data_IF_133630424746
#
_entry.id   IF_133630424746
#
_cell.length_a   1.000
_cell.length_b   1.000
_cell.length_c   1.000
_cell.angle_alpha   90.00
_cell.angle_beta   90.00
_cell.angle_gamma   90.00
#
_symmetry.space_group_name_H-M   'P 1'
#
loop_
_entity.id
_entity.type
_entity.pdbx_description
1 polymer ?
#
# COMPACT_ATOMS: atom_id res chain seq x y z
N UNK A 1 -0.65 2.87 17.51
CA UNK A 1 -0.90 2.41 19.41
C UNK A 1 -1.94 2.54 19.44
N UNK A 2 -2.61 3.80 19.05
CA UNK A 2 -4.16 4.16 19.20
C UNK A 2 -5.18 3.43 19.03
N UNK A 3 -5.00 2.31 17.81
CA UNK A 3 -5.97 1.54 17.79
C UNK A 3 -6.28 0.41 18.94
N UNK A 4 -5.36 0.23 19.31
CA UNK A 4 -5.21 -1.02 20.43
C UNK A 4 -5.57 0.04 21.50
N UNK A 5 -5.53 1.04 21.88
CA UNK A 5 -6.02 1.50 23.27
C UNK A 5 -7.85 1.88 22.94
N UNK A 6 -8.17 1.91 22.02
CA UNK A 6 -9.43 2.22 21.92
C UNK A 6 -10.24 0.88 22.08
N UNK A 7 -9.37 -0.21 21.68
CA UNK A 7 -10.32 -2.11 21.83
C UNK A 7 -9.83 -2.44 23.22
N UNK A 8 -8.61 -1.72 23.97
CA UNK A 8 -8.64 -2.24 25.27
C UNK A 8 -8.68 -1.26 26.34
N UNK A 9 -9.43 -0.12 26.40
CA UNK A 9 -9.70 0.90 27.43
C UNK A 9 -10.57 0.04 28.97
N UNK A 10 -10.06 -0.75 29.53
CA UNK A 10 -10.44 -1.33 30.83
C UNK A 10 -10.64 -0.14 31.87
N UNK A 11 -10.03 0.83 31.81
CA UNK A 11 -9.81 1.62 32.86
C UNK A 11 -11.22 2.49 33.14
N UNK A 12 -11.39 2.32 34.41
CA UNK A 12 -12.92 2.65 34.58
C UNK A 12 -13.24 4.08 34.83
N UNK A 13 -12.38 5.07 34.70
CA UNK A 13 -12.71 6.61 34.13
C UNK A 13 -12.55 6.73 32.81
N UNK A 14 -12.28 6.23 31.36
CA UNK A 14 -12.18 6.73 30.36
C UNK A 14 -13.80 6.26 29.91
N UNK A 15 -14.66 6.95 28.65
CA UNK A 15 -15.47 6.61 27.96
C UNK A 15 -15.71 5.48 27.23
N UNK A 16 -16.01 4.66 27.54
CA UNK A 16 -16.09 3.07 26.27
C UNK A 16 -16.72 3.45 25.07
N UNK A 17 -15.55 3.12 24.02
CA UNK A 17 -16.78 2.93 22.90
C UNK A 17 -17.96 1.92 23.03
N UNK A 18 -18.88 1.92 22.19
CA UNK A 18 -19.93 1.42 21.53
C UNK A 18 -19.73 -0.06 21.10
N UNK A 19 -20.41 -1.06 21.00
CA UNK A 19 -20.23 -2.27 20.23
C UNK A 19 -20.12 -1.98 19.31
N UNK A 20 -20.80 -1.22 18.73
CA UNK A 20 -20.84 -1.46 17.07
C UNK A 20 -19.73 -0.94 16.45
N UNK A 21 -19.00 0.34 16.92
CA UNK A 21 -17.56 1.28 16.42
C UNK A 21 -16.50 -0.30 17.21
N UNK A 22 -17.01 -1.09 17.81
CA UNK A 22 -15.79 -1.85 18.40
C UNK A 22 -15.39 -3.27 17.50
N UNK A 23 -16.96 -3.70 17.10
CA UNK A 23 -16.90 -4.15 15.83
C UNK A 23 -16.26 -4.48 14.68
N UNK A 24 -16.66 -3.00 14.06
CA UNK A 24 -16.11 -2.25 12.88
C UNK A 24 -14.63 -1.82 12.62
N UNK A 25 -13.60 -1.62 14.19
CA UNK A 25 -12.73 -1.32 13.92
C UNK A 25 -12.17 -3.26 13.98
N UNK A 26 -12.30 -4.18 15.20
CA UNK A 26 -12.22 -5.75 14.79
C UNK A 26 -12.16 -6.27 13.35
N UNK A 27 -13.41 -5.86 12.55
CA UNK A 27 -13.46 -5.98 10.90
C UNK A 27 -11.97 -5.72 10.09
N UNK A 28 -11.11 -4.01 10.72
CA UNK A 28 -10.44 -3.84 9.99
C UNK A 28 -8.98 -4.43 10.24
N UNK A 29 -8.50 -4.69 11.21
CA UNK A 29 -7.52 -4.94 11.90
C UNK A 29 -7.42 -6.58 12.52
N UNK A 30 -7.67 -7.66 11.10
CA UNK A 30 -8.12 -9.18 12.40
C UNK A 30 -6.27 -9.30 12.06
N UNK A 31 -5.97 -10.32 13.16
CA UNK A 31 -4.78 -10.74 13.46
C UNK A 31 -3.84 -11.19 12.38
N UNK A 32 -4.07 -10.99 10.79
CA UNK A 32 -3.92 -11.37 9.47
C UNK A 32 -3.07 -10.29 9.22
N UNK A 33 -3.72 -9.33 9.07
CA UNK A 33 -3.67 -7.85 9.07
C UNK A 33 -2.45 -6.89 9.83
N UNK A 34 -2.82 -7.85 10.97
CA UNK A 34 -1.51 -7.36 12.37
C UNK A 34 -0.02 -7.46 11.58
N UNK A 35 -0.30 -8.53 11.36
CA UNK A 35 1.01 -9.61 11.61
C UNK A 35 1.52 -8.83 9.85
N UNK A 36 1.14 -8.45 8.82
CA UNK A 36 1.45 -8.07 8.22
C UNK A 36 1.78 -6.45 7.95
N UNK A 37 1.29 -5.48 8.97
CA UNK A 37 1.42 -4.57 9.46
C UNK A 37 2.96 -4.02 10.09
N UNK A 38 2.89 -5.14 10.90
CA UNK A 38 4.07 -5.38 11.81
C UNK A 38 5.67 -5.94 10.78
N UNK A 39 5.11 -6.88 9.94
CA UNK A 39 5.76 -7.66 8.74
C UNK A 39 6.93 -5.81 8.15
N UNK A 40 8.14 -5.88 8.92
CA UNK A 40 8.89 -4.71 8.63
C UNK A 40 10.53 -4.92 7.92
N UNK A 41 10.88 -4.43 6.92
CA UNK A 41 12.58 -4.85 6.64
C UNK A 41 13.40 -3.62 6.86
N UNK A 42 14.14 -3.34 7.98
CA UNK A 42 15.50 -2.88 8.17
C UNK A 42 16.16 -2.49 6.86
N UNK A 43 16.94 -1.12 6.39
CA UNK A 43 17.63 -0.94 5.69
C UNK A 43 18.80 0.05 5.98
N UNK A 44 19.62 -0.74 6.13
CA UNK A 44 21.19 0.00 6.79
C UNK A 44 21.98 -1.00 6.78
N UNK A 45 23.08 -0.03 7.43
CA UNK A 45 24.45 -0.83 8.26
C UNK A 45 24.09 -1.26 9.58
N UNK A 46 24.42 -2.85 9.57
CA UNK A 46 24.38 -3.10 11.12
C UNK A 46 24.68 -2.00 12.26
N UNK A 47 23.72 -2.00 13.28
CA UNK A 47 24.74 -1.42 14.69
C UNK A 47 24.52 -3.00 15.85
N UNK A 48 25.38 -3.77 16.14
CA UNK A 48 25.18 -4.87 16.94
C UNK A 48 26.46 -4.06 18.17
N UNK A 49 26.43 -4.78 18.83
CA UNK A 49 27.28 -4.41 20.32
C UNK A 49 28.65 -5.99 20.11
N UNK A 50 27.94 -7.02 19.67
CA UNK A 50 28.87 -8.48 19.44
C UNK A 50 29.34 -8.65 18.22
N UNK A 51 29.24 -7.83 17.02
CA UNK A 51 29.62 -8.13 15.31
C UNK A 51 30.90 -7.03 15.46
N UNK A 52 31.92 -7.22 15.61
CA UNK A 52 33.16 -6.64 15.45
C UNK A 52 33.36 -5.98 14.11
N UNK A 53 32.25 -6.10 13.23
CA UNK A 53 32.21 -4.84 11.83
C UNK A 53 31.08 -3.98 12.09
N UNK A 54 30.47 -4.29 12.84
CA UNK A 54 29.65 -2.87 13.77
C UNK A 54 29.88 -1.86 14.95
N UNK A 55 31.14 -2.23 15.24
CA UNK A 55 31.52 -0.84 16.29
C UNK A 55 31.89 0.16 15.39
N UNK A 56 30.73 0.34 15.13
CA UNK A 56 30.50 2.56 14.63
C UNK A 56 30.79 2.97 16.29
N UNK A 57 32.10 3.86 16.40
CA UNK A 57 32.39 4.64 17.48
C UNK A 57 30.83 5.56 17.92
N UNK A 58 30.64 5.58 18.77
CA UNK A 58 29.98 6.61 19.73
C UNK A 58 29.85 8.15 19.31
N UNK A 59 30.82 8.27 18.38
CA UNK A 59 30.84 9.53 17.42
C UNK A 59 29.99 9.67 16.16
N UNK A 60 29.69 8.90 15.67
CA UNK A 60 28.95 8.24 14.28
C UNK A 60 27.67 9.06 13.99
N UNK A 61 26.92 9.60 15.16
CA UNK A 61 25.57 10.49 14.96
C UNK A 61 26.19 12.12 14.76
N UNK A 62 27.37 12.85 15.06
CA UNK A 62 27.47 13.99 14.50
C UNK A 62 28.27 14.38 13.09
N UNK A 63 28.93 13.41 12.62
CA UNK A 63 30.13 13.47 12.05
C UNK A 63 30.02 12.37 10.75
N UNK A 64 29.21 11.93 10.83
CA UNK A 64 28.86 10.96 9.30
C UNK A 64 29.36 11.88 7.73
N UNK A 65 29.88 11.62 7.05
CA UNK A 65 30.02 12.64 5.86
C UNK A 65 29.04 11.99 4.83
N UNK A 66 28.54 12.69 3.76
CA UNK A 66 27.80 12.42 2.56
C UNK A 66 29.00 11.27 1.58
N UNK A 67 30.42 12.01 1.91
CA UNK A 67 31.53 11.07 1.18
C UNK A 67 31.83 9.50 2.00
N UNK A 68 31.86 9.43 2.93
CA UNK A 68 31.02 7.91 4.26
C UNK A 68 30.12 7.15 3.40
N UNK A 69 28.80 8.10 3.46
CA UNK A 69 27.60 7.14 2.84
C UNK A 69 27.72 6.99 1.62
N UNK A 70 28.20 7.60 0.39
CA UNK A 70 28.61 7.49 -0.74
C UNK A 70 29.68 6.20 -1.37
N UNK A 71 30.66 6.15 -0.52
CA UNK A 71 31.78 4.87 -0.37
C UNK A 71 31.14 3.93 0.29
N UNK A 72 29.99 3.54 0.92
CA UNK A 72 29.55 2.21 0.84
C UNK A 72 29.52 1.34 -0.43
N UNK A 73 30.02 0.94 0.01
CA UNK A 73 30.27 -0.18 -1.53
C UNK A 73 29.10 -1.85 -1.59
N UNK A 74 28.76 -1.88 -2.63
CA UNK A 74 27.62 -2.65 -2.83
C UNK A 74 27.15 -4.20 -2.02
N UNK A 75 28.52 -4.24 -1.04
CA UNK A 75 27.98 -5.51 -0.41
C UNK A 75 27.60 -5.55 1.16
N UNK A 76 27.85 -4.17 1.62
CA UNK A 76 27.43 -3.96 2.66
C UNK A 76 25.84 -3.37 3.44
N UNK A 77 24.93 -3.13 2.49
CA UNK A 77 23.65 -3.18 3.38
C UNK A 77 22.78 -3.88 3.07
N UNK A 78 22.92 -4.43 4.71
CA UNK A 78 22.03 -5.54 4.82
C UNK A 78 20.30 -5.06 5.49
N UNK A 79 19.66 -6.11 4.69
CA UNK A 79 18.40 -6.11 4.54
C UNK A 79 17.89 -7.20 5.73
N UNK A 80 16.89 -6.77 6.73
CA UNK A 80 16.69 -7.30 8.15
C UNK A 80 15.60 -7.61 7.87
N UNK A 81 14.93 -8.86 7.88
CA UNK A 81 13.03 -8.17 8.32
C UNK A 81 13.28 -8.58 9.92
N UNK A 82 12.10 -7.46 10.12
CA UNK A 82 11.89 -7.28 11.77
C UNK A 82 10.37 -7.41 11.72
N UNK A 83 9.65 -7.67 13.05
CA UNK A 83 8.75 -7.18 13.57
C UNK A 83 9.18 -6.00 14.09
N UNK A 84 7.58 -5.06 13.62
CA UNK A 84 7.49 -3.62 14.86
C UNK A 84 7.37 -4.07 16.22
N UNK A 85 8.37 -2.95 16.90
CA UNK A 85 6.84 -3.28 18.30
C UNK A 85 5.68 -2.92 18.98
N UNK A 86 5.32 -3.64 19.19
CA UNK A 86 3.88 -3.32 19.36
C UNK A 86 3.56 -1.89 20.12
N UNK A 87 4.54 -1.89 20.72
CA UNK A 87 4.63 -0.22 22.06
C UNK A 87 5.29 0.64 21.26
N UNK A 88 5.91 0.40 19.74
CA UNK A 88 6.93 1.82 19.23
C UNK A 88 7.40 1.59 18.46
N UNK A 89 6.19 2.12 17.35
CA UNK A 89 6.84 2.06 15.70
C UNK A 89 8.67 2.48 15.48
N UNK A 90 9.16 2.91 16.20
CA UNK A 90 10.19 3.75 16.52
C UNK A 90 11.15 2.60 17.02
N UNK A 91 10.71 1.07 17.11
CA UNK A 91 11.70 0.30 17.63
C UNK A 91 11.02 -1.01 16.74
N UNK A 92 12.27 -2.08 16.47
CA UNK A 92 11.73 -3.23 16.36
C UNK A 92 13.19 -4.04 16.19
N UNK A 93 12.34 -5.42 16.39
CA UNK A 93 12.66 -6.89 16.84
C UNK A 93 13.33 -7.48 15.29
N UNK A 94 14.48 -7.81 15.56
CA UNK A 94 15.25 -8.72 14.60
C UNK A 94 15.26 -9.88 15.09
N UNK A 95 14.89 -11.05 14.92
CA UNK A 95 15.44 -12.61 15.31
C UNK A 95 16.61 -13.32 15.08
N UNK A 96 17.65 -13.76 16.13
CA UNK A 96 18.61 -14.01 16.19
C UNK A 96 18.50 -15.54 15.58
N UNK A 97 19.19 -15.93 13.98
CA UNK A 97 19.10 -16.93 13.48
C UNK A 97 20.02 -18.14 14.15
N UNK A 98 20.91 -17.46 15.36
CA UNK A 98 21.81 -18.84 15.94
C UNK A 98 20.86 -19.67 17.28
N UNK A 99 19.34 -19.24 17.46
CA UNK A 99 18.70 -19.90 18.27
C UNK A 99 17.38 -19.73 18.12
N UNK A 100 16.50 -21.34 18.26
CA UNK A 100 15.43 -21.37 17.74
C UNK A 100 14.16 -20.77 18.28
N UNK A 101 13.15 -20.28 17.60
CA UNK A 101 11.94 -20.00 17.71
C UNK A 101 11.10 -19.52 19.01
N UNK A 102 11.72 -20.29 20.19
CA UNK A 102 11.14 -20.30 21.45
C UNK A 102 11.81 -19.10 22.14
N UNK A 103 13.23 -18.74 21.76
CA UNK A 103 13.96 -18.17 22.63
C UNK A 103 14.05 -16.51 22.24
N UNK A 104 13.19 -15.87 23.25
CA UNK A 104 12.69 -14.02 23.11
C UNK A 104 14.21 -13.45 22.63
N UNK A 105 15.17 -13.87 22.71
CA UNK A 105 16.70 -13.59 22.14
C UNK A 105 17.15 -13.12 20.70
N UNK A 106 16.14 -11.61 20.50
CA UNK A 106 16.12 -10.75 19.41
C UNK A 106 16.98 -9.46 19.46
N UNK A 107 17.40 -9.24 19.09
CA UNK A 107 17.93 -7.70 19.06
C UNK A 107 16.63 -6.71 18.30
N UNK A 108 16.78 -5.90 19.59
CA UNK A 108 15.82 -4.26 19.38
C UNK A 108 16.74 -3.58 18.51
N UNK A 109 16.28 -2.88 17.64
CA UNK A 109 16.56 -2.16 16.56
C UNK A 109 16.30 -0.88 16.89
N UNK A 110 16.72 0.39 16.93
CA UNK A 110 16.13 1.88 17.22
C UNK A 110 16.28 2.83 15.87
N UNK A 111 15.59 3.48 15.62
CA UNK A 111 16.01 4.75 14.49
C UNK A 111 17.30 5.29 14.48
N UNK A 112 17.58 5.55 13.27
CA UNK A 112 19.19 6.49 12.57
C UNK A 112 19.68 6.44 12.20
N UNK A 113 21.16 5.54 11.64
CA UNK A 113 21.19 4.92 10.15
C UNK A 113 20.19 4.13 9.34
N UNK A 114 19.66 3.31 10.08
CA UNK A 114 18.54 2.55 9.49
C UNK A 114 17.27 2.82 9.29
N UNK A 115 16.80 2.70 8.32
CA UNK A 115 15.15 2.76 7.79
C UNK A 115 14.47 1.87 7.85
N UNK A 116 13.27 1.71 8.99
CA UNK A 116 12.17 0.80 9.21
C UNK A 116 11.33 1.04 7.59
N UNK A 117 11.02 0.05 6.65
CA UNK A 117 9.79 0.16 6.12
C UNK A 117 8.62 -0.89 5.67
N UNK A 118 7.74 -0.64 5.37
CA UNK A 118 6.96 -2.19 5.34
C UNK A 118 7.64 -3.28 4.50
N UNK A 119 7.95 -4.18 4.20
CA UNK A 119 8.52 -5.58 3.49
C UNK A 119 7.56 -5.40 2.07
N UNK A 120 5.93 -5.00 1.98
CA UNK A 120 5.26 -5.19 0.80
C UNK A 120 5.67 -3.77 0.15
N UNK A 121 5.71 -2.43 1.29
CA UNK A 121 5.99 -1.42 0.07
C UNK A 121 7.59 -1.00 -0.42
N UNK A 122 8.65 -1.94 0.11
CA UNK A 122 9.40 -2.22 -0.74
C UNK A 122 9.70 -2.70 -2.28
N UNK A 123 8.99 -3.50 -1.96
CA UNK A 123 8.33 -4.33 -3.00
C UNK A 123 7.60 -3.51 -4.42
N UNK A 124 6.64 -3.07 -3.90
CA UNK A 124 5.87 -1.70 -4.62
C UNK A 124 6.94 -0.45 -5.10
N UNK A 125 8.15 -0.04 -4.64
CA UNK A 125 9.26 1.07 -4.63
C UNK A 125 9.63 0.28 -6.08
N UNK A 126 10.15 -0.89 -5.47
CA UNK A 126 10.96 -1.39 -6.85
C UNK A 126 10.10 -1.99 -8.62
N UNK A 127 8.92 -2.43 -7.92
CA UNK A 127 8.18 -2.39 -9.13
C UNK A 127 7.53 -1.18 -9.77
N UNK A 128 7.31 -0.27 -9.21
CA UNK A 128 6.94 1.19 -9.45
C UNK A 128 8.01 1.89 -10.13
N UNK A 129 9.21 1.79 -9.84
CA UNK A 129 10.35 2.16 -10.56
C UNK A 129 11.20 1.34 -11.42
N UNK A 130 10.50 0.26 -11.92
CA UNK A 130 11.62 -0.45 -12.22
C UNK A 130 12.47 -0.89 -12.24
N UNK A 131 12.53 -1.10 -10.58
CA UNK A 131 14.54 -1.68 -10.45
C UNK A 131 14.89 -0.36 -9.87
N UNK A 132 14.50 0.67 -10.77
CA UNK A 132 15.94 1.87 -10.78
C UNK A 132 15.63 2.66 -8.89
N UNK A 133 14.71 2.54 -8.35
CA UNK A 133 15.06 2.85 -7.05
C UNK A 133 15.07 1.45 -5.95
N UNK A 134 16.57 1.30 -5.96
CA UNK A 134 16.65 0.14 -4.96
C UNK A 134 16.64 0.69 -3.45
N UNK A 135 16.62 -0.87 -3.03
CA UNK A 135 16.72 -0.28 -1.33
C UNK A 135 18.01 0.43 -1.18
N UNK A 136 19.09 0.45 -1.28
CA UNK A 136 20.51 1.19 -1.44
C UNK A 136 20.07 2.96 -1.78
N UNK A 137 19.28 3.07 -2.94
CA UNK A 137 19.23 3.76 -3.58
C UNK A 137 18.38 4.86 -2.99
N UNK A 138 17.24 4.12 -2.51
CA UNK A 138 16.33 4.74 -1.11
C UNK A 138 17.25 4.99 0.04
N UNK A 139 17.82 4.27 0.65
CA UNK A 139 18.67 4.45 1.67
C UNK A 139 19.62 5.98 1.84
N UNK A 140 20.30 6.16 0.47
CA UNK A 140 20.98 7.58 0.28
C UNK A 140 20.14 8.32 0.34
N UNK A 141 18.93 8.65 -0.64
CA UNK A 141 18.20 9.67 -0.51
C UNK A 141 17.57 10.04 0.79
N UNK A 142 17.36 9.04 1.86
CA UNK A 142 16.58 9.39 2.91
C UNK A 142 17.90 9.70 3.88
N UNK A 143 18.99 9.50 4.12
CA UNK A 143 20.11 10.10 4.68
C UNK A 143 20.43 11.17 4.05
N UNK A 144 20.67 11.40 3.03
CA UNK A 144 20.76 13.14 2.70
C UNK A 144 19.88 13.88 3.06
N UNK A 145 18.71 13.40 3.27
CA UNK A 145 17.52 14.40 3.22
C UNK A 145 17.92 14.83 5.38
N UNK A 146 17.43 13.46 5.85
CA UNK A 146 17.96 14.25 7.34
C UNK A 146 18.88 14.76 8.09
N UNK A 147 20.12 15.10 6.72
CA UNK A 147 20.76 16.16 7.29
C UNK A 147 20.70 17.07 6.61
N UNK A 148 19.78 17.66 5.71
CA UNK A 148 19.72 18.63 4.92
C UNK A 148 18.51 18.92 5.44
N UNK A 149 17.34 18.39 6.32
CA UNK A 149 16.21 19.00 6.76
C UNK A 149 16.57 19.36 7.97
N UNK A 150 17.51 18.89 8.48
CA UNK A 150 17.69 19.56 9.95
C UNK A 150 16.30 18.62 10.82
N UNK A 151 16.13 17.86 10.64
CA UNK A 151 14.84 17.14 11.52
C UNK A 151 14.93 15.83 11.45
N UNK A 152 14.53 15.44 12.53
CA UNK A 152 13.81 14.11 12.82
C UNK A 152 12.27 13.44 12.41
N UNK A 153 11.80 14.42 10.87
CA UNK A 153 11.26 14.04 10.75
C UNK A 153 11.46 12.78 9.67
N UNK A 154 10.54 11.73 9.67
CA UNK A 154 10.30 10.36 9.11
C UNK A 154 10.07 10.61 7.98
N UNK A 155 10.23 12.11 6.63
CA UNK A 155 9.05 12.53 5.64
C UNK A 155 9.96 13.39 5.15
N UNK A 156 10.30 12.61 3.51
CA UNK A 156 11.17 13.49 2.64
C UNK A 156 10.52 15.01 2.27
N UNK A 157 11.27 15.98 2.29
CA UNK A 157 10.50 17.33 1.31
C UNK A 157 10.17 17.01 0.11
N UNK A 158 9.05 17.80 -0.23
CA UNK A 158 8.52 17.60 -1.12
C UNK A 158 8.03 16.42 -1.87
N UNK A 159 7.77 15.45 -0.81
CA UNK A 159 7.13 14.05 -1.76
C UNK A 159 5.92 14.13 -1.13
N UNK A 160 4.74 13.84 -1.91
CA UNK A 160 3.20 14.00 -1.31
C UNK A 160 2.92 12.38 -0.61
N UNK A 161 3.00 12.57 0.13
CA UNK A 161 2.57 11.03 1.32
C UNK A 161 1.22 10.84 0.95
N UNK A 162 0.11 11.85 0.38
CA UNK A 162 -1.48 11.75 0.19
C UNK A 162 -1.72 12.31 1.56
N UNK A 163 -3.15 11.69 1.86
CA UNK A 163 -4.21 11.80 2.80
C UNK A 163 -2.91 12.60 4.05
N UNK A 164 -2.41 11.67 4.15
CA UNK A 164 -1.46 12.22 5.67
C UNK A 164 -0.95 13.62 5.48
N UNK A 165 -0.62 14.37 4.52
CA UNK A 165 0.27 15.53 4.24
C UNK A 165 -0.77 16.90 4.46
N UNK A 166 -2.30 16.19 3.52
CA UNK A 166 -3.14 17.54 3.52
C UNK A 166 -3.81 18.06 4.50
N UNK A 167 -3.63 16.91 5.71
CA UNK A 167 -4.83 17.58 6.49
C UNK A 167 -4.31 17.95 8.29
N UNK A 168 -3.25 18.54 8.17
CA UNK A 168 -2.21 17.99 8.58
C UNK A 168 -2.07 18.91 10.09
N UNK A 169 -2.74 19.59 10.69
CA UNK A 169 -2.84 20.08 12.11
C UNK A 169 -2.61 18.81 13.22
N UNK A 170 -3.86 18.18 12.67
CA UNK A 170 -4.01 16.87 14.27
C UNK A 170 -2.22 16.13 14.20
N UNK A 171 -2.04 15.59 12.63
CA UNK A 171 -0.93 14.27 12.72
C UNK A 171 0.51 15.57 13.53
N UNK A 172 0.32 16.39 13.36
CA UNK A 172 1.70 17.38 13.72
C UNK A 172 1.52 17.31 15.44
N UNK A 173 0.25 17.38 16.08
CA UNK A 173 -0.03 17.71 17.32
C UNK A 173 0.69 16.15 17.82
N UNK A 174 -0.26 14.81 17.05
CA UNK A 174 0.37 13.88 17.95
C UNK A 174 0.40 12.42 16.16
N UNK A 175 1.87 12.16 15.87
CA UNK A 175 1.61 11.48 15.07
C UNK A 175 1.50 9.91 15.34
N UNK A 176 1.38 9.42 16.60
CA UNK A 176 1.07 8.16 17.00
C UNK A 176 -0.15 7.44 16.35
N UNK A 177 -0.94 8.59 16.11
CA UNK A 177 -2.62 8.24 15.84
C UNK A 177 -2.85 7.59 14.61
N UNK A 178 -3.32 6.71 14.43
CA UNK A 178 -3.61 5.44 13.48
C UNK A 178 -4.77 5.72 13.00
N UNK A 179 -5.57 6.60 13.32
CA UNK A 179 -7.12 7.04 12.26
C UNK A 179 -6.66 8.50 12.25
N UNK A 180 -7.20 9.13 11.07
CA UNK A 180 -7.34 10.91 11.20
C UNK A 180 -8.33 11.40 12.03
N UNK A 181 -8.84 10.67 12.60
CA UNK A 181 -10.33 11.44 14.17
C UNK A 181 -9.61 11.11 15.16
N UNK A 182 -9.99 12.32 15.84
CA UNK A 182 -10.33 12.14 17.78
C UNK A 182 -11.13 10.73 18.09
N UNK A 183 -10.73 11.00 19.42
CA UNK A 183 -11.97 9.48 20.32
C UNK A 183 -13.05 10.00 20.51
N UNK A 184 -13.25 11.16 19.97
CA UNK A 184 -14.59 11.60 20.37
C UNK A 184 -15.21 11.37 19.30
N UNK A 185 -14.69 11.63 17.69
CA UNK A 185 -15.33 11.52 16.53
C UNK A 185 -15.80 9.67 16.54
N UNK A 186 -14.23 9.07 16.61
CA UNK A 186 -14.82 7.70 16.61
C UNK A 186 -15.60 6.82 17.56
N UNK A 187 -15.78 7.96 19.09
CA UNK A 187 -16.91 7.23 19.47
C UNK A 187 -18.06 7.78 19.11
N UNK A 188 -18.63 9.19 18.36
CA UNK A 188 -19.66 9.46 17.87
C UNK A 188 -20.06 8.67 16.99
N UNK A 189 -19.33 7.65 16.28
CA UNK A 189 -19.44 7.02 14.35
C UNK A 189 -20.55 5.75 15.26
N UNK A 190 -20.93 5.78 16.74
CA UNK A 190 -21.42 4.48 17.41
C UNK A 190 -23.00 4.81 17.25
N UNK A 191 -23.53 6.40 17.03
CA UNK A 191 -24.71 7.36 16.18
C UNK A 191 -25.17 6.36 14.86
N UNK A 192 -24.28 5.99 13.89
CA UNK A 192 -24.79 5.42 12.96
C UNK A 192 -25.76 4.36 12.62
N UNK A 193 -25.49 3.30 13.67
CA UNK A 193 -26.17 2.07 14.33
C UNK A 193 -25.71 1.44 13.15
N UNK A 194 -24.97 1.34 12.21
CA UNK A 194 -24.52 0.20 11.09
C UNK A 194 -23.37 -0.09 10.96
N UNK A 195 -22.76 -1.30 10.86
CA UNK A 195 -20.89 -1.89 11.54
C UNK A 195 -20.47 -1.23 10.37
N UNK A 196 -21.15 -1.17 8.99
CA UNK A 196 -20.39 -1.34 7.73
C UNK A 196 -20.53 0.14 7.28
N UNK A 197 -21.71 0.99 7.54
CA UNK A 197 -21.53 2.63 7.97
C UNK A 197 -20.75 3.09 9.02
N UNK A 198 -20.19 2.69 9.84
CA UNK A 198 -19.15 2.68 10.77
C UNK A 198 -17.25 2.57 10.33
N UNK A 199 -17.73 1.10 9.55
CA UNK A 199 -16.54 0.84 9.23
C UNK A 199 -15.90 1.91 8.35
N UNK A 200 -16.93 1.79 6.88
CA UNK A 200 -16.80 2.94 5.57
C UNK A 200 -16.44 4.80 6.43
N UNK A 201 -16.94 5.03 7.44
CA UNK A 201 -16.51 6.17 8.01
C UNK A 201 -14.62 6.17 8.35
N UNK A 202 -14.54 5.45 9.12
CA UNK A 202 -13.20 4.70 9.43
C UNK A 202 -12.06 4.87 8.71
N UNK A 203 -12.72 4.12 7.59
CA UNK A 203 -12.01 3.99 6.43
C UNK A 203 -11.78 5.26 6.07
N UNK A 204 -12.53 5.84 5.03
CA UNK A 204 -12.73 7.29 4.23
C UNK A 204 -12.31 8.30 5.35
N UNK A 205 -13.55 8.45 5.91
CA UNK A 205 -12.74 10.24 6.73
C UNK A 205 -12.32 10.09 7.60
N UNK A 206 -11.56 8.93 8.68
CA UNK A 206 -10.35 8.72 9.42
C UNK A 206 -9.23 8.34 8.76
N UNK A 207 -9.23 8.39 6.91
CA UNK A 207 -8.18 8.04 6.26
C UNK A 207 -7.75 6.31 7.03
N UNK A 208 -7.68 5.86 7.62
CA UNK A 208 -7.36 4.59 7.92
C UNK A 208 -6.66 3.35 7.04
N UNK A 209 -7.38 3.54 5.61
CA UNK A 209 -6.94 2.99 4.59
C UNK A 209 -5.15 2.88 4.17
N UNK A 210 -5.08 4.56 4.87
CA UNK A 210 -3.13 4.80 4.94
C UNK A 210 -2.46 3.62 5.43
N UNK A 211 -2.74 3.03 6.44
CA UNK A 211 -2.81 1.77 7.10
C UNK A 211 -2.67 0.25 7.10
N UNK A 212 -3.79 0.17 5.71
CA UNK A 212 -3.25 -0.95 5.41
C UNK A 212 -2.93 -1.55 4.60
N UNK A 213 -2.39 -2.77 4.75
CA UNK A 213 -1.26 -3.44 4.25
C UNK A 213 -1.85 -3.65 2.34
N UNK A 214 -0.42 -3.00 1.81
CA UNK A 214 -1.02 -2.90 0.25
C UNK A 214 -0.87 -3.97 -0.70
N UNK A 215 -0.71 -5.33 -0.11
CA UNK A 215 -0.73 -6.48 -0.99
C UNK A 215 -1.86 -7.46 -0.52
N UNK A 216 -2.97 -6.66 -0.49
CA UNK A 216 -3.81 -7.56 0.12
C UNK A 216 -5.18 -7.12 -1.36
N UNK A 217 -5.01 -8.12 -2.34
CA UNK A 217 -5.57 -7.88 -3.39
C UNK A 217 -6.89 -8.34 -3.62
N UNK A 218 -8.12 -7.69 -4.07
CA UNK A 218 -9.83 -8.26 -3.65
C UNK A 218 -9.79 -9.15 -4.85
N UNK A 219 -9.01 -10.36 -4.84
CA UNK A 219 -9.13 -12.16 -5.75
C UNK A 219 -10.47 -12.56 -5.63
N UNK A 220 -11.39 -12.50 -4.54
CA UNK A 220 -11.86 -13.64 -4.09
C UNK A 220 -13.47 -12.71 -4.57
N UNK A 221 -14.36 -12.75 -5.46
CA UNK A 221 -15.57 -12.42 -5.20
C UNK A 221 -16.57 -12.32 -4.16
N UNK A 222 -16.16 -11.47 -3.13
CA UNK A 222 -17.27 -11.56 -2.15
C UNK A 222 -18.66 -11.59 -2.52
N UNK A 223 -19.68 -12.13 -2.31
CA UNK A 223 -21.28 -11.92 -2.39
C UNK A 223 -21.81 -10.76 -2.48
N UNK A 224 -21.09 -9.92 -1.77
CA UNK A 224 -21.27 -8.82 -0.73
C UNK A 224 -21.82 -7.98 -1.86
N UNK A 225 -20.96 -7.95 -3.21
CA UNK A 225 -21.02 -6.55 -3.79
C UNK A 225 -22.20 -6.86 -5.21
N UNK A 226 -23.32 -7.57 -4.85
CA UNK A 226 -24.40 -7.68 -5.65
C UNK A 226 -25.46 -6.39 -5.84
N UNK A 227 -24.72 -5.63 -6.63
CA UNK A 227 -25.39 -4.13 -7.18
C UNK A 227 -24.95 -3.97 -8.80
N UNK A 228 -25.10 -5.45 -9.57
CA UNK A 228 -25.11 -4.81 -10.96
C UNK A 228 -26.22 -3.92 -11.40
N UNK A 229 -26.31 -3.02 -11.91
CA UNK A 229 -27.23 -2.31 -12.57
C UNK A 229 -27.60 -3.42 -13.79
N UNK A 230 -28.84 -4.02 -13.74
CA UNK A 230 -29.44 -5.31 -14.89
C UNK A 230 -28.96 -3.88 -16.46
N UNK A 231 -27.74 -4.54 -16.69
CA UNK A 231 -27.98 -4.56 -18.24
C UNK A 231 -29.09 -5.26 -18.63
N UNK A 232 -30.28 -4.29 -19.25
CA UNK A 232 -31.43 -5.00 -20.02
C UNK A 232 -30.83 -5.28 -21.03
N UNK A 233 -30.73 -6.67 -21.55
CA UNK A 233 -30.40 -7.47 -22.81
C UNK A 233 -30.99 -6.70 -23.63
N UNK A 234 -30.35 -5.35 -24.36
CA UNK A 234 -30.81 -4.83 -25.31
C UNK A 234 -30.96 -5.66 -26.55
N UNK A 235 -31.64 -7.18 -26.37
CA UNK A 235 -31.66 -8.08 -27.93
C UNK A 235 -31.99 -7.05 -28.84
N UNK A 236 -31.57 -6.56 -30.07
CA UNK A 236 -30.78 -6.56 -31.37
C UNK A 236 -32.34 -6.62 -32.20
N UNK A 237 -33.59 -6.48 -31.62
CA UNK A 237 -34.97 -6.48 -33.04
C UNK A 237 -34.97 -4.55 -32.86
N UNK A 238 -34.12 -3.75 -32.58
CA UNK A 238 -34.84 -2.32 -32.83
C UNK A 238 -33.62 -1.46 -33.06
N UNK A 239 -32.02 -2.02 -33.01
CA UNK A 239 -31.37 -1.01 -33.62
C UNK A 239 -31.42 -1.37 -35.47
N UNK A 240 -31.80 -1.78 -35.95
CA UNK A 240 -31.49 -1.64 -37.41
C UNK A 240 -32.32 -0.83 -37.96
N UNK A 241 -33.09 0.30 -36.97
CA UNK A 241 -33.92 1.55 -37.59
C UNK A 241 -33.12 3.00 -37.59
N UNK A 242 -32.30 3.20 -37.15
CA UNK A 242 -32.02 4.32 -36.75
C UNK A 242 -30.81 4.50 -38.12
N UNK A 243 -30.61 4.86 -38.97
CA UNK A 243 -29.93 5.33 -40.05
C UNK A 243 -29.21 7.01 -39.84
N UNK A 244 -28.31 6.97 -39.12
CA UNK A 244 -27.29 7.97 -38.90
C UNK A 244 -26.63 7.93 -37.75
N UNK A 245 -25.97 6.27 -37.40
CA UNK A 245 -24.52 6.10 -36.73
C UNK A 245 -23.84 7.35 -37.45
N UNK A 246 -23.30 8.17 -36.09
CA UNK A 246 -22.24 8.85 -35.46
C UNK A 246 -20.74 8.11 -36.34
N UNK A 247 -20.03 8.60 -36.87
CA UNK A 247 -18.84 8.42 -37.48
C UNK A 247 -17.76 7.17 -36.42
N UNK A 248 -18.23 7.65 -34.74
CA UNK A 248 -17.60 7.20 -34.04
C UNK A 248 -18.48 5.47 -33.72
N UNK A 249 -19.69 5.17 -34.28
CA UNK A 249 -20.19 3.91 -34.60
C UNK A 249 -19.96 2.75 -35.48
N UNK A 250 -18.78 3.40 -36.11
CA UNK A 250 -18.22 2.80 -37.55
C UNK A 250 -17.02 2.09 -37.31
N UNK A 251 -16.56 2.51 -35.86
CA UNK A 251 -15.06 2.47 -35.58
C UNK A 251 -15.15 0.74 -35.24
N UNK A 252 -13.79 0.25 -35.53
CA UNK A 252 -13.72 -1.15 -35.24
C UNK A 252 -13.74 -1.35 -33.43
N UNK A 253 -14.13 -2.49 -33.53
CA UNK A 253 -14.38 -2.94 -31.76
C UNK A 253 -12.84 -3.03 -31.26
N UNK A 254 -12.13 -3.05 -32.04
CA UNK A 254 -10.44 -3.38 -31.43
C UNK A 254 -9.87 -1.44 -31.33
N UNK A 255 -10.27 -0.94 -32.30
CA UNK A 255 -9.88 0.18 -31.70
C UNK A 255 -10.66 0.96 -30.83
N UNK A 256 -11.92 0.99 -30.88
CA UNK A 256 -12.70 1.50 -29.76
C UNK A 256 -12.13 1.32 -28.39
N UNK A 257 -11.88 -0.30 -28.36
CA UNK A 257 -10.94 -0.38 -26.72
C UNK A 257 -9.94 0.29 -26.64
N UNK A 258 -8.71 0.06 -27.82
CA UNK A 258 -7.83 0.66 -27.40
C UNK A 258 -7.92 2.44 -27.32
N UNK A 259 -8.72 2.59 -27.60
CA UNK A 259 -9.40 4.45 -27.27
C UNK A 259 -9.69 4.42 -26.01
N UNK A 260 -10.45 3.79 -25.94
CA UNK A 260 -11.00 4.02 -24.50
C UNK A 260 -9.86 3.28 -23.05
N UNK A 261 -8.98 2.42 -23.59
CA UNK A 261 -8.18 1.84 -22.43
C UNK A 261 -7.10 3.52 -22.04
N UNK A 262 -7.05 4.54 -22.87
CA UNK A 262 -6.33 5.45 -22.81
C UNK A 262 -6.92 6.86 -21.78
N UNK A 263 -8.75 6.71 -21.73
CA UNK A 263 -9.26 7.15 -20.83
C UNK A 263 -9.24 6.98 -19.76
N UNK A 264 -9.24 7.93 -19.01
CA UNK A 264 -9.85 8.26 -17.26
C UNK A 264 -11.25 7.55 -17.11
N UNK A 265 -11.14 6.52 -16.56
CA UNK A 265 -12.00 5.90 -16.07
C UNK A 265 -13.27 6.57 -15.76
N UNK A 266 -13.42 7.82 -15.30
CA UNK A 266 -14.93 8.92 -15.76
C UNK A 266 -15.14 8.94 -16.62
N UNK A 267 -14.13 9.38 -17.83
CA UNK A 267 -14.35 10.07 -18.86
C UNK A 267 -14.41 8.50 -19.92
N UNK A 268 -14.39 6.99 -19.69
CA UNK A 268 -15.08 6.02 -20.31
C UNK A 268 -16.33 6.20 -19.78
N UNK A 269 -16.36 5.81 -18.64
CA UNK A 269 -18.06 6.05 -18.27
C UNK A 269 -19.14 6.68 -18.81
N UNK A 270 -18.08 8.23 -18.77
CA UNK A 270 -19.12 8.80 -19.67
C UNK A 270 -19.20 8.68 -21.28
N UNK A 271 -18.22 8.55 -21.86
CA UNK A 271 -18.19 8.50 -23.43
C UNK A 271 -18.65 7.28 -23.77
N UNK A 272 -19.17 6.01 -22.87
CA UNK A 272 -19.53 4.60 -23.04
C UNK A 272 -21.57 5.22 -23.17
N UNK A 273 -21.63 5.37 -22.37
CA UNK A 273 -22.99 6.60 -21.87
C UNK A 273 -23.34 7.49 -23.04
N UNK A 274 -22.48 7.79 -23.96
CA UNK A 274 -23.36 8.67 -24.77
C UNK A 274 -24.27 7.88 -26.01
N UNK A 275 -24.25 7.17 -26.30
CA UNK A 275 -25.17 5.99 -26.56
C UNK A 275 -25.07 4.53 -26.25
N UNK A 276 -26.68 4.35 -26.01
CA UNK A 276 -27.08 3.00 -26.07
C UNK A 276 -26.21 2.10 -26.93
N UNK A 277 -25.88 2.31 -28.40
CA UNK A 277 -25.08 1.25 -29.24
C UNK A 277 -23.43 1.17 -28.77
N UNK A 278 -22.80 2.47 -28.24
CA UNK A 278 -21.56 2.69 -28.23
C UNK A 278 -21.50 1.93 -26.43
N UNK A 279 -22.77 1.91 -26.10
CA UNK A 279 -22.69 1.53 -24.53
C UNK A 279 -22.66 -0.16 -24.81
N UNK A 280 -23.55 -0.61 -25.30
CA UNK A 280 -23.75 -1.83 -25.76
C UNK A 280 -22.21 -2.86 -26.26
N UNK A 281 -21.66 -1.76 -27.28
CA UNK A 281 -20.35 -2.43 -27.91
C UNK A 281 -19.36 -1.85 -26.43
N UNK A 282 -18.89 -0.86 -26.22
CA UNK A 282 -17.61 -1.08 -25.20
C UNK A 282 -18.11 -1.93 -23.83
N UNK A 283 -19.28 -1.82 -23.49
CA UNK A 283 -19.72 -2.58 -22.14
C UNK A 283 -20.65 -3.79 -22.05
N UNK A 284 -21.56 -4.03 -23.22
CA UNK A 284 -22.29 -5.34 -23.42
C UNK A 284 -22.23 -6.78 -23.17
N UNK A 285 -20.96 -6.81 -23.23
CA UNK A 285 -20.80 -8.65 -23.56
C UNK A 285 -19.52 -8.19 -21.96
N UNK A 286 -19.49 -9.63 -21.32
CA UNK A 286 -18.91 -9.86 -19.90
C UNK A 286 -17.23 -9.99 -20.84
N UNK A 287 -16.88 -10.58 -21.98
CA UNK A 287 -15.45 -10.51 -22.53
C UNK A 287 -15.42 -8.98 -23.04
N UNK A 288 -15.72 -7.89 -23.45
CA UNK A 288 -15.44 -6.52 -23.55
C UNK A 288 -15.21 -5.83 -22.75
N UNK A 289 -15.61 -6.40 -21.31
CA UNK A 289 -15.79 -5.77 -20.04
C UNK A 289 -14.11 -6.43 -19.53
N UNK A 290 -14.01 -7.07 -19.62
CA UNK A 290 -12.84 -7.83 -19.14
C UNK A 290 -11.77 -7.47 -20.02
N UNK A 291 -12.03 -7.16 -21.20
CA UNK A 291 -11.03 -6.96 -22.36
C UNK A 291 -10.54 -5.53 -21.69
N UNK A 292 -11.51 -4.28 -21.46
CA UNK A 292 -11.13 -3.53 -20.66
C UNK A 292 -10.61 -3.19 -19.83
N UNK A 293 -10.69 -3.75 -18.49
CA UNK A 293 -10.64 -3.96 -17.40
C UNK A 293 -9.18 -4.13 -17.35
N UNK A 294 -8.60 -5.29 -17.89
CA UNK A 294 -6.99 -5.68 -18.02
C UNK A 294 -6.34 -4.47 -19.12
N UNK A 295 -6.86 -4.12 -19.83
CA UNK A 295 -6.03 -3.15 -20.41
C UNK A 295 -5.81 -1.87 -19.63
N UNK A 296 -6.74 -1.59 -19.25
CA UNK A 296 -6.98 0.25 -18.13
C UNK A 296 -6.06 -0.33 -16.98
N UNK A 297 -6.32 -1.84 -16.28
CA UNK A 297 -5.18 -1.92 -15.32
C UNK A 297 -3.76 -2.36 -15.85
N UNK A 298 -3.38 -2.15 -17.05
CA UNK A 298 -2.04 -2.47 -17.33
C UNK A 298 -1.42 -1.37 -18.01
N UNK A 299 -2.61 -0.24 -18.55
CA UNK A 299 -1.83 1.15 -18.34
C UNK A 299 -2.12 2.24 -17.85
N UNK A 300 -3.10 2.22 -16.70
CA UNK A 300 -3.39 3.40 -15.99
C UNK A 300 -3.55 2.88 -14.46
N UNK A 301 -3.55 1.63 -14.26
CA UNK A 301 -3.31 1.42 -12.72
C UNK A 301 -2.75 0.36 -12.52
N UNK A 302 -1.10 0.56 -12.69
CA UNK A 302 -0.30 -0.74 -12.47
C UNK A 302 0.15 -1.39 -11.11
N UNK A 303 -0.26 -0.50 -10.27
CA UNK A 303 -0.65 -0.64 -8.68
C UNK A 303 -1.36 -1.93 -8.46
N UNK A 304 -2.36 -1.92 -9.69
CA UNK A 304 -3.42 -3.13 -9.35
C UNK A 304 -3.40 -4.15 -10.16
N UNK A 305 -2.14 -4.33 -10.18
CA UNK A 305 -1.61 -6.06 -10.53
C UNK A 305 -1.11 -6.88 -9.31
N UNK A 306 -1.47 -8.10 -9.49
CA UNK A 306 -0.91 -8.85 -8.35
C UNK A 306 0.24 -9.45 -8.67
N UNK A 307 1.72 -8.62 -8.45
CA UNK A 307 2.52 -8.94 -8.66
C UNK A 307 3.34 -9.65 -7.51
N UNK A 308 4.42 -10.58 -7.88
CA UNK A 308 5.28 -11.37 -6.90
C UNK A 308 6.07 -10.22 -5.92
N UNK A 309 6.66 -10.73 -5.23
CA UNK A 309 7.91 -10.28 -4.28
C UNK A 309 9.08 -9.72 -6.11
N UNK A 310 9.47 -8.71 -5.90
CA UNK A 310 10.50 -8.09 -6.55
C UNK A 310 11.59 -9.39 -6.73
N UNK A 311 12.26 -9.71 -7.71
CA UNK A 311 13.06 -10.34 -7.37
C UNK A 311 14.57 -10.66 -6.61
N UNK A 312 15.19 -8.96 -6.65
CA UNK A 312 16.13 -8.67 -6.15
C UNK A 312 16.01 -8.68 -4.57
N UNK A 313 14.82 -8.96 -3.83
CA UNK A 313 14.46 -8.99 -2.39
C UNK A 313 14.24 -10.51 -2.06
N UNK A 314 14.37 -11.67 -3.05
CA UNK A 314 14.31 -12.92 -2.90
C UNK A 314 15.59 -13.46 -2.37
N UNK A 315 15.88 -14.03 -1.05
CA UNK A 315 17.06 -14.13 -0.17
C UNK A 315 18.10 -12.90 0.07
N UNK A 316 17.47 -11.80 -0.32
CA UNK A 316 18.29 -10.45 0.23
C UNK A 316 18.33 -10.16 1.65
N UNK A 317 17.57 -11.04 2.49
CA UNK A 317 17.26 -10.74 3.63
C UNK A 317 18.62 -11.88 4.31
N UNK A 318 19.73 -11.07 5.36
CA UNK A 318 20.74 -11.84 5.67
C UNK A 318 20.34 -12.84 7.39
N UNK A 319 20.66 -14.11 6.89
CA UNK A 319 20.49 -15.31 7.84
C UNK A 319 19.46 -15.06 9.02
N UNK A 320 18.17 -15.43 8.57
CA UNK A 320 16.57 -15.71 8.94
C UNK A 320 16.22 -17.12 8.66
N UNK A 321 16.28 -18.15 9.73
CA UNK A 321 15.94 -19.44 8.87
C UNK A 321 14.64 -19.28 8.53
N UNK A 322 14.21 -18.39 8.32
CA UNK A 322 13.00 -18.06 7.52
C UNK A 322 12.04 -18.23 5.85
N UNK A 323 13.60 -19.07 5.76
CA UNK A 323 13.57 -20.00 4.13
C UNK A 323 11.88 -20.44 3.81
N UNK A 324 11.60 -21.15 4.60
CA UNK A 324 10.16 -21.74 4.65
C UNK A 324 9.08 -20.62 4.41
N UNK A 325 8.91 -18.94 5.10
CA UNK A 325 7.89 -18.32 5.65
C UNK A 325 8.21 -17.64 4.10
N UNK A 326 8.72 -17.62 3.29
CA UNK A 326 8.89 -16.75 1.96
C UNK A 326 8.61 -17.26 0.93
N UNK A 327 7.89 -18.82 0.75
CA UNK A 327 7.18 -19.65 -0.16
C UNK A 327 5.39 -19.48 0.47
N UNK A 328 5.11 -19.11 1.49
CA UNK A 328 3.84 -19.38 2.26
C UNK A 328 3.04 -17.68 1.87
N UNK A 329 3.62 -16.68 2.09
CA UNK A 329 3.58 -15.21 2.27
C UNK A 329 3.38 -14.33 0.80
N UNK A 330 4.46 -15.21 0.39
CA UNK A 330 4.17 -14.27 -0.88
C UNK A 330 3.72 -15.26 -1.94
N UNK A 331 3.25 -16.48 -1.90
CA UNK A 331 3.13 -17.35 -2.91
C UNK A 331 1.98 -16.24 -3.85
N UNK A 332 1.74 -15.92 -4.90
CA UNK A 332 0.86 -15.31 -5.94
C UNK A 332 -0.27 -16.55 -5.59
N UNK A 333 -1.53 -16.12 -5.23
CA UNK A 333 -2.97 -16.75 -5.20
C UNK A 333 -3.01 -17.02 -6.92
N UNK A 334 -3.48 -18.29 -7.81
CA UNK A 334 -2.67 -18.81 -8.33
C UNK A 334 -3.81 -17.64 -9.36
N UNK A 335 -3.14 -16.47 -9.94
CA UNK A 335 -3.54 -15.62 -10.86
C UNK A 335 -3.47 -16.10 -11.75
N UNK A 336 -4.40 -16.74 -12.47
CA UNK A 336 -4.50 -16.50 -14.27
C UNK A 336 -5.08 -15.19 -14.37
N UNK A 337 -4.29 -14.56 -14.96
CA UNK A 337 -4.49 -13.46 -15.75
C UNK A 337 -6.01 -13.01 -16.22
N UNK A 338 -6.43 -14.12 -16.45
CA UNK A 338 -8.41 -14.40 -16.42
C UNK A 338 -8.92 -13.65 -15.60
N UNK A 339 -8.31 -13.63 -14.11
CA UNK A 339 -9.07 -13.18 -13.18
C UNK A 339 -9.09 -11.58 -12.99
N UNK A 340 -8.35 -11.06 -13.41
CA UNK A 340 -8.11 -9.19 -13.75
C UNK A 340 -9.18 -9.05 -14.66
N UNK A 341 -10.98 -9.49 -14.25
CA UNK A 341 -11.88 -8.94 -14.89
C UNK A 341 -12.55 -7.99 -14.42
N UNK A 342 -13.40 -7.10 -15.08
CA UNK A 342 -14.56 -6.39 -14.87
C UNK A 342 -14.88 -6.22 -13.21
N UNK A 343 -14.87 -6.80 -12.86
CA UNK A 343 -15.47 -7.11 -11.16
C UNK A 343 -14.27 -6.99 -10.17
N UNK A 344 -12.75 -7.62 -10.56
CA UNK A 344 -11.97 -7.48 -10.05
C UNK A 344 -11.69 -5.54 -10.19
N UNK A 345 -11.84 -4.83 -11.37
CA UNK A 345 -11.55 -3.87 -11.31
C UNK A 345 -12.29 -2.93 -9.97
N UNK A 346 -14.08 -3.15 -10.16
CA UNK A 346 -14.32 -2.50 -9.31
C UNK A 346 -13.90 -2.78 -7.72
N UNK A 347 -13.75 -3.82 -7.73
CA UNK A 347 -13.50 -4.31 -6.07
C UNK A 347 -12.05 -3.82 -5.60
N UNK A 348 -11.10 -3.21 -6.81
CA UNK A 348 -10.07 -2.87 -6.43
C UNK A 348 -10.04 -0.97 -6.19
N UNK A 349 -10.88 -0.64 -6.76
CA UNK A 349 -11.25 0.74 -6.94
C UNK A 349 -12.39 0.73 -4.92
N UNK A 350 -12.34 0.08 -4.92
CA UNK A 350 -13.59 -0.13 -3.63
C UNK A 350 -12.64 -0.42 -2.23
N UNK A 351 -11.05 -0.76 -2.42
CA UNK A 351 -10.55 -1.19 -1.69
C UNK A 351 -9.83 -0.37 -1.07
N UNK A 352 -9.23 -0.61 0.48
CA UNK A 352 -8.64 0.14 0.82
C UNK A 352 -7.34 0.22 1.04
N UNK A 353 -6.81 -0.88 0.81
CA UNK A 353 -5.38 -1.85 0.62
C UNK A 353 -5.21 -0.79 -0.89
N UNK A 354 -6.15 -1.63 -1.39
CA UNK A 354 -5.46 -0.89 -3.04
C UNK A 354 -5.38 0.65 -3.28
N UNK A 355 -5.78 1.43 -2.26
CA UNK A 355 -6.17 2.67 -2.29
C UNK A 355 -4.82 2.69 -2.05
N UNK A 356 -4.11 2.35 -0.77
CA UNK A 356 -3.18 2.53 -0.14
C UNK A 356 -1.87 2.41 -0.86
N UNK A 357 -1.63 1.37 -1.77
CA UNK A 357 -0.78 0.82 -2.55
C UNK A 357 -0.74 1.72 -3.89
N UNK A 358 -2.03 2.44 -3.91
CA UNK A 358 -1.84 3.70 -5.14
C UNK A 358 -1.06 5.00 -4.61
N UNK A 359 -1.38 4.96 -3.47
CA UNK A 359 -0.08 6.11 -2.61
C UNK A 359 1.18 6.14 -2.49
N UNK A 360 1.34 4.53 -2.01
CA UNK A 360 2.98 3.60 -2.19
C UNK A 360 3.78 3.89 -3.51
N UNK A 361 2.98 3.92 -4.13
CA UNK A 361 3.10 3.62 -5.62
C UNK A 361 3.30 5.16 -6.23
N UNK A 362 2.94 6.05 -5.83
CA UNK A 362 2.87 7.67 -6.84
C UNK A 362 3.84 8.30 -5.19
N UNK A 363 4.15 7.72 -4.51
CA UNK A 363 5.23 8.33 -3.68
C UNK A 363 6.65 7.30 -3.76
N UNK A 364 6.52 6.31 -4.64
CA UNK A 364 7.97 5.80 -5.33
C UNK A 364 8.84 6.19 -6.56
N UNK A 365 7.22 6.61 -7.08
CA UNK A 365 7.74 7.52 -8.26
C UNK A 365 8.25 8.97 -7.98
N UNK A 366 7.77 9.35 -7.05
CA UNK A 366 8.16 10.87 -6.61
C UNK A 366 9.55 10.91 -6.10
N UNK A 367 10.09 9.75 -5.37
CA UNK A 367 11.17 9.26 -4.21
C UNK A 367 12.15 9.10 -5.40
N UNK A 368 11.87 8.47 -6.87
CA UNK A 368 12.69 7.92 -7.85
C UNK A 368 13.27 9.82 -8.14
N UNK A 369 12.21 10.28 -8.62
CA UNK A 369 12.83 11.87 -9.00
C UNK A 369 13.57 12.83 -8.41
N UNK A 370 12.97 12.43 -7.40
CA UNK A 370 14.03 13.35 -6.23
C UNK A 370 15.19 12.91 -5.39
N UNK A 371 15.37 11.36 -5.69
CA UNK A 371 17.16 10.99 -6.29
C UNK A 371 17.64 11.39 -7.44
N UNK A 372 16.80 11.60 -8.10
CA UNK A 372 17.31 11.75 -10.01
C UNK A 372 17.73 13.86 -9.74
N UNK A 373 16.90 14.27 -8.68
CA UNK A 373 17.38 15.83 -8.87
C UNK A 373 18.37 16.01 -7.48
N UNK A 374 18.58 15.09 -6.86
CA UNK A 374 19.60 15.16 -5.82
C UNK A 374 21.01 14.58 -6.52
N UNK A 375 21.14 13.66 -7.19
CA UNK A 375 22.11 13.01 -8.14
C UNK A 375 22.80 11.32 -7.54
N UNK A 376 21.38 11.13 -6.64
CA UNK A 376 21.62 9.81 -6.13
C UNK A 376 21.36 8.75 -6.90
#
# INVERSE_FOLDING_TARGET
MWFYTLLDNDDEDEVKTGPIVRAALLSLIDDREKRRQDDVTLIGPPISKDDPESQMNKEFDADCSTAKISAITIESLLLYRCTADDSDWDFGWVPCPERGEDDRGGHMVSYGTIVMVQTSALSILLHATFGRMSARRFWRLMMLTLRTAGSWESIIPGIDYGALMHEHDVWQQDPTNTICMSQEEVKNLESLGDEEQVRQAILNQGHFWVWLSPDCFPLQSDSRIDSRPILIDAASSSLTSALKLSSIAQIPQELLVLISAQLPLPTFMSFASVSRHLRYKLLGTDSDRDAFARAWIGDNAPWYLPLPLHPSLKGAWKKSDYRKQEDEDFTLPNSDIAALDWNYLRRCLSSGSMRNRKRIWNVAEQLEKKAEELGI
#
